data_IF_010336015485
#
_entry.id   IF_010336015485
#
_cell.length_a   1.000
_cell.length_b   1.000
_cell.length_c   1.000
_cell.angle_alpha   90.00
_cell.angle_beta   90.00
_cell.angle_gamma   90.00
#
_symmetry.space_group_name_H-M   'P 1'
#
loop_
_entity.id
_entity.type
_entity.pdbx_description
1 polymer ?
#
# COMPACT_ATOMS: atom_id res chain seq x y z
N UNK A 1 21.48 -25.97 -25.66
CA UNK A 1 20.25 -26.00 -24.85
C UNK A 1 20.80 -25.77 -23.49
N UNK A 2 21.81 -25.61 -23.10
CA UNK A 2 21.94 -25.36 -21.92
C UNK A 2 21.75 -23.59 -21.38
N UNK A 3 22.20 -23.02 -22.46
CA UNK A 3 21.66 -21.41 -22.47
C UNK A 3 20.43 -21.37 -22.68
N UNK A 4 19.53 -21.86 -23.42
CA UNK A 4 18.08 -21.95 -23.63
C UNK A 4 17.44 -22.31 -22.17
N UNK A 5 17.49 -23.34 -21.37
CA UNK A 5 16.92 -23.91 -19.99
C UNK A 5 17.51 -22.66 -19.31
N UNK A 6 18.40 -21.58 -19.09
CA UNK A 6 18.59 -21.14 -18.47
C UNK A 6 17.82 -19.57 -18.69
N UNK A 7 18.07 -19.21 -19.98
CA UNK A 7 17.01 -18.10 -20.46
C UNK A 7 15.17 -18.43 -20.09
N UNK A 8 15.22 -19.52 -20.35
CA UNK A 8 13.49 -19.80 -20.18
C UNK A 8 13.69 -20.03 -18.92
N UNK A 9 14.25 -19.93 -17.60
CA UNK A 9 14.29 -19.82 -15.94
C UNK A 9 14.52 -18.43 -15.53
N UNK A 10 15.29 -17.93 -16.65
CA UNK A 10 15.40 -16.20 -16.35
C UNK A 10 14.03 -15.27 -16.54
N UNK A 11 13.18 -15.93 -17.84
CA UNK A 11 12.16 -15.12 -18.42
C UNK A 11 11.13 -15.40 -17.25
N UNK A 12 11.05 -16.80 -17.05
CA UNK A 12 9.98 -17.11 -15.74
C UNK A 12 9.96 -16.41 -14.60
N UNK A 13 10.87 -16.61 -14.21
CA UNK A 13 11.49 -15.51 -12.73
C UNK A 13 11.31 -14.27 -12.91
N UNK A 14 11.55 -13.61 -14.12
CA UNK A 14 11.48 -12.38 -14.52
C UNK A 14 9.69 -12.13 -14.16
N UNK A 15 9.05 -13.15 -14.82
CA UNK A 15 7.29 -12.93 -15.30
C UNK A 15 6.67 -13.20 -13.63
N UNK A 16 7.62 -14.01 -13.40
CA UNK A 16 6.70 -14.35 -11.51
C UNK A 16 6.57 -12.93 -10.85
N UNK A 17 8.22 -12.08 -10.49
CA UNK A 17 8.69 -11.02 -9.73
C UNK A 17 7.58 -10.02 -10.77
N UNK A 18 7.26 -9.99 -11.85
CA UNK A 18 6.48 -8.80 -12.18
C UNK A 18 5.02 -8.91 -11.39
N UNK A 19 4.72 -10.02 -11.87
CA UNK A 19 3.04 -10.74 -11.36
C UNK A 19 3.27 -10.09 -9.90
N UNK A 20 4.37 -10.77 -8.60
CA UNK A 20 4.13 -10.25 -7.38
C UNK A 20 4.16 -8.94 -7.28
N UNK A 21 4.75 -8.62 -7.95
CA UNK A 21 4.82 -7.08 -7.64
C UNK A 21 3.51 -6.45 -7.76
N UNK A 22 3.00 -6.24 -9.16
CA UNK A 22 1.69 -6.11 -9.21
C UNK A 22 0.41 -6.60 -8.22
N UNK A 23 0.53 -7.57 -7.63
CA UNK A 23 -0.24 -7.65 -6.76
C UNK A 23 0.40 -6.93 -5.08
N UNK A 24 1.13 -6.90 -4.83
CA UNK A 24 1.35 -5.90 -3.77
C UNK A 24 1.66 -4.66 -4.38
N UNK A 25 1.17 -4.33 -5.23
CA UNK A 25 0.85 -2.54 -5.53
C UNK A 25 -0.99 -2.60 -5.68
N UNK A 26 -1.98 -3.55 -5.62
CA UNK A 26 -3.03 -3.72 -5.57
C UNK A 26 -3.32 -3.60 -3.79
N UNK A 27 -2.49 -4.94 -2.89
CA UNK A 27 -2.89 -4.96 -2.15
C UNK A 27 -2.52 -3.76 -1.21
N UNK A 28 -1.77 -3.38 -1.68
CA UNK A 28 -0.96 -1.58 -0.76
C UNK A 28 -2.13 -0.84 -1.17
N UNK A 29 -2.77 -0.59 -2.51
CA UNK A 29 -3.80 0.04 -2.58
C UNK A 29 -4.93 -0.01 -2.16
N UNK A 30 -5.16 -1.56 -1.68
CA UNK A 30 -6.62 -1.58 -0.85
C UNK A 30 -6.67 -1.47 0.61
N UNK A 31 -5.28 -1.23 0.77
CA UNK A 31 -4.98 -1.07 2.65
C UNK A 31 -5.03 0.65 2.73
N UNK A 32 -5.00 1.00 1.71
CA UNK A 32 -5.06 2.56 1.92
C UNK A 32 -6.18 2.87 1.97
N UNK A 33 -7.17 2.04 0.63
CA UNK A 33 -8.84 2.49 0.54
C UNK A 33 -9.07 2.21 2.27
N UNK A 34 -9.12 1.38 2.87
CA UNK A 34 -9.31 0.69 3.84
C UNK A 34 -9.33 1.34 5.34
N UNK A 35 -8.08 2.20 5.31
CA UNK A 35 -7.25 3.19 6.38
C UNK A 35 -8.50 4.37 5.85
N UNK A 36 -8.18 4.74 4.88
CA UNK A 36 -9.05 6.20 4.42
C UNK A 36 -10.75 5.87 4.93
N UNK A 37 -11.12 5.09 4.49
CA UNK A 37 -13.00 4.83 4.91
C UNK A 37 -12.73 4.71 6.41
N UNK A 38 -11.99 4.57 7.25
CA UNK A 38 -12.22 4.22 8.75
C UNK A 38 -11.62 5.36 9.26
N UNK A 39 -10.53 6.06 8.82
CA UNK A 39 -10.66 7.15 8.77
C UNK A 39 -11.51 8.65 9.04
N UNK A 40 -12.45 8.25 7.68
CA UNK A 40 -13.67 9.42 7.65
C UNK A 40 -14.42 8.91 9.09
N UNK A 41 -14.66 7.56 9.42
CA UNK A 41 -15.64 7.07 10.36
C UNK A 41 -15.06 7.51 11.75
N UNK A 42 -13.77 7.16 12.02
CA UNK A 42 -12.92 8.02 13.08
C UNK A 42 -13.21 9.31 13.54
N UNK A 43 -12.95 10.03 12.34
CA UNK A 43 -12.82 12.07 12.26
C UNK A 43 -14.80 12.09 12.90
N UNK A 44 -15.63 11.44 12.05
CA UNK A 44 -16.92 11.48 12.62
C UNK A 44 -16.85 11.29 13.95
N UNK A 45 -17.04 10.02 14.72
CA UNK A 45 -17.02 9.53 15.67
C UNK A 45 -16.14 11.02 16.92
N UNK A 46 -15.20 11.25 16.88
CA UNK A 46 -14.72 12.02 17.31
C UNK A 46 -15.13 13.45 17.24
N UNK A 47 -16.33 13.51 15.91
CA UNK A 47 -17.09 15.27 16.27
C UNK A 47 -18.02 15.01 17.38
N UNK A 48 -18.57 13.39 17.28
CA UNK A 48 -19.28 13.49 17.98
C UNK A 48 -18.96 13.12 19.54
N UNK A 49 -18.27 12.84 19.96
CA UNK A 49 -17.45 12.63 21.12
C UNK A 49 -17.61 13.88 21.85
N UNK A 50 -17.14 14.82 21.31
CA UNK A 50 -16.65 16.30 21.30
C UNK A 50 -17.80 16.73 21.57
N UNK A 51 -19.08 16.79 20.90
CA UNK A 51 -20.64 17.55 21.22
C UNK A 51 -21.08 16.83 22.78
N UNK A 52 -20.71 15.63 23.12
CA UNK A 52 -20.99 14.68 24.38
C UNK A 52 -19.66 15.38 25.65
N UNK A 53 -18.86 16.26 25.19
CA UNK A 53 -18.12 17.11 26.59
C UNK A 53 -17.05 15.26 26.34
N UNK A 54 -17.12 14.07 25.64
CA UNK A 54 -15.96 13.00 26.24
C UNK A 54 -15.02 13.41 25.53
N UNK A 55 -13.77 14.32 25.91
CA UNK A 55 -12.95 14.48 25.29
C UNK A 55 -11.73 13.83 25.99
N UNK A 56 -11.89 13.14 26.71
CA UNK A 56 -10.88 11.81 27.00
C UNK A 56 -10.57 10.29 25.67
N UNK A 57 -11.72 10.27 25.47
CA UNK A 57 -12.51 9.33 23.94
C UNK A 57 -12.03 10.25 22.96
N UNK A 58 -12.21 10.84 22.66
CA UNK A 58 -12.11 11.71 21.19
C UNK A 58 -10.42 11.90 21.37
N UNK A 59 -9.99 12.45 22.30
CA UNK A 59 -8.33 12.53 22.00
C UNK A 59 -7.45 11.24 21.72
N UNK A 60 -8.07 10.02 22.66
CA UNK A 60 -7.59 8.51 22.25
C UNK A 60 -7.59 8.27 20.77
N UNK A 61 -9.06 8.41 19.96
CA UNK A 61 -9.20 8.28 19.21
C UNK A 61 -8.71 8.79 18.19
N UNK A 62 -8.36 10.32 18.17
CA UNK A 62 -7.47 11.24 17.94
C UNK A 62 -6.06 10.76 17.10
N UNK A 63 -5.20 10.05 18.42
CA UNK A 63 -4.13 9.72 17.91
C UNK A 63 -4.31 8.44 17.62
N UNK A 64 -4.95 7.42 17.57
CA UNK A 64 -5.10 6.44 17.03
C UNK A 64 -5.02 7.09 15.27
N UNK A 65 -5.66 8.02 15.30
CA UNK A 65 -5.81 8.45 13.58
C UNK A 65 -4.98 8.76 12.85
N UNK A 66 -4.16 9.75 13.79
CA UNK A 66 -2.86 10.08 13.74
C UNK A 66 -1.60 9.00 12.85
N UNK A 67 -1.88 8.05 13.96
CA UNK A 67 -1.02 6.47 13.43
C UNK A 67 -1.17 5.94 12.29
N UNK A 68 -2.68 6.04 11.96
CA UNK A 68 -3.33 5.16 11.03
C UNK A 68 -2.75 6.31 9.57
N UNK A 69 -2.89 7.64 9.97
CA UNK A 69 -2.63 8.07 8.50
C UNK A 69 -1.14 8.86 8.34
N UNK A 70 -0.19 8.28 9.42
CA UNK A 70 1.03 7.83 9.21
C UNK A 70 1.62 6.36 8.26
N UNK A 71 0.53 5.29 8.89
CA UNK A 71 1.12 4.25 8.26
C UNK A 71 0.06 4.24 6.84
N UNK A 72 -0.96 5.38 6.76
CA UNK A 72 -1.54 5.07 5.02
C UNK A 72 -0.18 5.74 4.52
N UNK A 73 0.15 7.13 4.60
CA UNK A 73 1.12 7.70 3.98
C UNK A 73 2.64 6.53 3.53
N UNK A 74 3.14 5.33 4.46
CA UNK A 74 4.16 4.72 4.58
C UNK A 74 3.84 3.92 3.03
N UNK A 75 2.24 3.47 3.11
CA UNK A 75 1.50 2.09 2.04
C UNK A 75 1.45 3.50 0.90
N UNK A 76 1.13 4.36 0.91
CA UNK A 76 1.08 5.07 -0.58
C UNK A 76 2.67 5.39 -1.20
N UNK A 77 3.82 5.16 -0.11
CA UNK A 77 5.22 5.58 -0.68
C UNK A 77 5.78 3.93 -0.77
N UNK A 78 5.42 2.86 -0.42
CA UNK A 78 5.48 1.49 -1.13
C UNK A 78 5.29 1.32 -2.10
N UNK A 79 3.76 1.81 -2.60
CA UNK A 79 2.95 1.42 -3.60
C UNK A 79 4.36 2.44 -4.94
N UNK A 80 4.34 3.42 -4.20
CA UNK A 80 5.06 4.26 -5.38
C UNK A 80 6.66 3.80 -5.75
N UNK A 81 7.06 2.85 -4.99
CA UNK A 81 8.58 2.41 -4.78
C UNK A 81 8.03 0.71 -5.84
N UNK A 82 7.27 0.61 -5.57
CA UNK A 82 6.76 -0.59 -6.48
C UNK A 82 6.63 0.00 -8.17
N UNK A 83 5.99 0.92 -8.10
CA UNK A 83 5.65 1.19 -9.51
C UNK A 83 6.95 1.22 -10.14
N UNK A 84 7.75 1.86 -9.34
CA UNK A 84 9.23 2.12 -9.91
C UNK A 84 9.88 1.04 -10.58
N UNK A 85 9.82 -0.20 -9.77
CA UNK A 85 10.60 -1.01 -10.13
C UNK A 85 9.84 -1.97 -11.34
N UNK A 86 8.67 -1.73 -11.06
CA UNK A 86 7.68 -2.96 -11.90
C UNK A 86 8.03 -2.09 -13.94
N UNK A 87 7.81 -0.25 -13.36
CA UNK A 87 8.85 0.62 -14.64
C UNK A 87 10.18 -0.13 -15.11
N UNK A 88 11.19 -0.09 -14.03
CA UNK A 88 12.39 -0.75 -14.79
C UNK A 88 12.11 -2.57 -15.30
N UNK A 89 11.98 -2.72 -14.74
CA UNK A 89 11.31 -4.32 -15.15
C UNK A 89 11.02 -4.38 -16.43
N UNK A 90 10.07 -3.23 -17.41
CA UNK A 90 9.63 -3.49 -18.19
C UNK A 90 10.17 -2.69 -19.83
N UNK A 91 10.85 -1.45 -18.67
CA UNK A 91 12.05 -1.42 -19.55
C UNK A 91 13.00 -2.24 -20.16
N UNK A 92 13.80 -2.90 -19.19
CA UNK A 92 14.73 -4.54 -19.31
C UNK A 92 14.15 -5.08 -20.34
N UNK A 93 12.83 -5.73 -20.74
CA UNK A 93 11.75 -7.13 -20.92
C UNK A 93 12.11 -5.98 -22.58
N UNK A 94 12.06 -4.61 -22.75
CA UNK A 94 12.15 -3.95 -24.08
C UNK A 94 13.78 -4.10 -24.83
N UNK A 95 14.70 -4.26 -24.19
CA UNK A 95 16.03 -4.81 -24.55
C UNK A 95 16.51 -5.76 -24.89
#
# INVERSE_FOLDING_TARGET
MFFFDIFCSVLISHSIIQAQLRLTAQRLGLLQDKLEAQAQITRRDIGILLQQSNVSIARAKAQKLMREDILSGLYQSMEMHVGVILGHLGEFERK
#
